data_IF_502448010784
#
_entry.id   IF_502448010784
#
_cell.length_a   1.000
_cell.length_b   1.000
_cell.length_c   1.000
_cell.angle_alpha   90.00
_cell.angle_beta   90.00
_cell.angle_gamma   90.00
#
_symmetry.space_group_name_H-M   'P 1'
#
loop_
_entity.id
_entity.type
_entity.pdbx_description
1 polymer ?
#
# COMPACT_ATOMS: atom_id res chain seq x y z
N UNK A 1 15.53 -19.20 41.93
CA UNK A 1 16.67 -17.89 41.86
C UNK A 1 17.46 -18.71 40.10
N UNK A 2 16.87 -18.33 39.26
CA UNK A 2 17.43 -18.57 37.70
C UNK A 2 17.73 -16.88 37.13
N UNK A 3 18.86 -17.00 36.80
CA UNK A 3 19.34 -15.48 36.41
C UNK A 3 19.49 -15.48 34.83
N UNK A 4 18.42 -14.38 34.11
CA UNK A 4 18.19 -14.30 33.15
C UNK A 4 19.60 -13.51 32.54
N UNK A 5 19.96 -14.51 31.57
CA UNK A 5 21.32 -13.84 30.60
C UNK A 5 20.84 -12.92 29.40
N UNK A 6 20.70 -11.71 29.73
CA UNK A 6 20.35 -10.71 28.57
C UNK A 6 22.41 -11.30 27.26
N UNK A 7 21.80 -11.34 26.01
CA UNK A 7 22.76 -11.40 25.04
C UNK A 7 22.60 -10.25 24.46
N UNK A 8 23.24 -9.45 24.51
CA UNK A 8 23.83 -8.11 23.31
C UNK A 8 24.03 -9.06 22.14
N UNK A 9 23.63 -7.97 21.06
CA UNK A 9 23.42 -8.29 19.68
C UNK A 9 25.55 -7.92 19.21
N UNK A 10 25.98 -7.88 19.84
CA UNK A 10 27.48 -8.04 19.74
C UNK A 10 28.00 -9.60 19.92
N UNK A 11 27.52 -9.98 20.48
CA UNK A 11 27.68 -11.50 21.15
C UNK A 11 27.31 -12.59 19.63
N UNK A 12 25.71 -12.12 19.12
CA UNK A 12 25.53 -13.01 18.06
C UNK A 12 26.59 -13.20 16.94
N UNK A 13 27.08 -12.14 16.67
CA UNK A 13 28.30 -11.69 15.79
C UNK A 13 29.34 -12.78 15.97
N UNK A 14 29.81 -13.47 16.90
CA UNK A 14 30.88 -14.10 17.16
C UNK A 14 30.65 -15.67 17.24
N UNK A 15 29.42 -16.08 17.17
CA UNK A 15 29.04 -17.44 16.82
C UNK A 15 29.07 -18.28 15.62
N UNK A 16 28.67 -17.77 14.06
CA UNK A 16 28.83 -17.72 12.93
C UNK A 16 29.62 -18.38 12.30
N UNK A 17 31.23 -18.06 12.72
CA UNK A 17 32.42 -18.28 12.27
C UNK A 17 32.93 -19.26 12.57
N UNK A 18 32.64 -20.57 11.97
CA UNK A 18 32.88 -22.19 12.54
C UNK A 18 32.54 -22.97 11.38
N UNK A 19 32.92 -23.22 10.14
CA UNK A 19 32.11 -24.36 9.30
C UNK A 19 32.33 -24.12 7.98
N UNK A 20 33.89 -23.53 7.37
CA UNK A 20 34.05 -23.58 6.26
C UNK A 20 34.79 -24.54 5.22
N UNK A 21 34.16 -25.80 4.72
CA UNK A 21 35.49 -26.97 4.18
C UNK A 21 35.70 -26.31 2.90
N UNK A 22 36.99 -25.60 2.72
CA UNK A 22 37.84 -25.24 1.81
C UNK A 22 37.54 -26.42 0.13
N UNK A 23 37.06 -25.35 -0.88
CA UNK A 23 37.35 -26.37 -2.31
C UNK A 23 37.72 -25.45 -2.95
N UNK A 24 39.31 -25.79 -3.69
CA UNK A 24 40.53 -25.04 -4.14
C UNK A 24 39.66 -24.53 -5.53
N UNK A 25 39.92 -23.27 -6.03
CA UNK A 25 39.93 -23.50 -7.44
C UNK A 25 41.29 -22.83 -7.90
N UNK A 26 41.72 -22.25 -9.05
CA UNK A 26 42.86 -22.43 -9.76
C UNK A 26 43.13 -20.58 -9.94
N UNK A 27 44.48 -20.24 -9.73
CA UNK A 27 44.65 -18.90 -9.90
C UNK A 27 44.54 -18.36 -11.44
N UNK A 28 44.23 -17.67 -12.01
CA UNK A 28 44.34 -16.72 -13.10
C UNK A 28 44.21 -15.05 -12.47
N UNK A 29 46.14 -14.89 -12.66
CA UNK A 29 46.65 -13.48 -12.65
C UNK A 29 46.34 -12.76 -14.08
N UNK A 30 45.40 -11.45 -13.68
CA UNK A 30 45.26 -10.81 -14.58
C UNK A 30 45.41 -9.14 -13.62
N UNK A 31 46.97 -8.83 -14.36
CA UNK A 31 47.71 -7.75 -14.19
C UNK A 31 46.64 -6.35 -13.88
N UNK A 32 47.27 -5.64 -12.78
CA UNK A 32 46.92 -4.27 -12.76
C UNK A 32 47.25 -3.18 -14.04
N UNK A 33 45.95 -2.68 -14.16
CA UNK A 33 45.81 -1.33 -15.05
C UNK A 33 45.12 -0.32 -14.11
N UNK A 34 45.69 0.94 -13.44
CA UNK A 34 45.40 1.67 -13.19
C UNK A 34 45.15 2.63 -14.33
N UNK A 35 43.94 3.60 -13.91
CA UNK A 35 43.32 4.71 -14.43
C UNK A 35 41.97 5.14 -13.58
N UNK A 36 42.09 5.81 -12.95
CA UNK A 36 40.95 6.56 -12.38
C UNK A 36 40.06 7.42 -13.53
N UNK A 37 39.06 7.23 -13.99
CA UNK A 37 38.26 8.64 -14.84
C UNK A 37 36.82 8.43 -14.35
N UNK A 38 36.15 9.43 -13.42
CA UNK A 38 34.96 9.80 -13.25
C UNK A 38 34.47 9.89 -14.53
N UNK A 39 33.70 9.29 -15.23
CA UNK A 39 32.86 9.11 -16.43
C UNK A 39 31.27 9.79 -15.90
N UNK A 40 30.95 10.91 -16.37
CA UNK A 40 30.18 11.51 -16.42
C UNK A 40 29.70 11.54 -17.91
N UNK A 41 29.18 10.17 -18.47
CA UNK A 41 28.83 9.86 -19.35
C UNK A 41 27.64 9.46 -19.90
N UNK A 42 26.69 10.23 -20.37
CA UNK A 42 25.73 10.37 -21.05
C UNK A 42 25.15 8.96 -21.62
N UNK A 43 24.60 7.44 -21.46
CA UNK A 43 24.51 6.35 -21.88
C UNK A 43 24.15 6.50 -23.29
N UNK A 44 24.50 6.34 -24.35
CA UNK A 44 24.77 6.48 -25.74
C UNK A 44 25.00 5.16 -26.42
N UNK A 45 24.57 4.01 -26.01
CA UNK A 45 24.97 2.80 -26.02
C UNK A 45 23.93 1.81 -25.85
N UNK A 46 23.05 1.44 -26.96
CA UNK A 46 22.38 -0.29 -26.66
C UNK A 46 22.74 -0.91 -25.28
N UNK A 47 21.69 -1.12 -24.64
CA UNK A 47 22.03 -2.14 -23.28
C UNK A 47 21.98 -3.73 -23.43
N UNK A 48 23.13 -4.03 -22.80
CA UNK A 48 23.90 -5.25 -23.25
C UNK A 48 23.11 -5.89 -23.23
N UNK A 49 22.30 -7.39 -24.07
CA UNK A 49 21.09 -8.10 -23.50
C UNK A 49 21.81 -8.69 -21.95
N UNK A 50 20.74 -8.83 -21.04
CA UNK A 50 20.89 -10.00 -20.07
C UNK A 50 19.70 -10.37 -19.70
N UNK A 51 19.37 -10.73 -18.40
CA UNK A 51 18.33 -11.85 -17.81
C UNK A 51 18.21 -10.55 -16.51
N UNK A 52 17.22 -9.55 -16.09
CA UNK A 52 16.91 -8.90 -14.92
C UNK A 52 16.01 -9.48 -13.93
N UNK A 53 16.31 -9.73 -13.03
CA UNK A 53 15.66 -9.97 -12.04
C UNK A 53 14.84 -8.79 -11.29
N UNK A 54 13.43 -9.11 -10.36
CA UNK A 54 12.72 -8.98 -10.39
C UNK A 54 12.06 -8.82 -8.92
N UNK A 55 12.03 -8.58 -7.79
CA UNK A 55 10.91 -9.12 -6.50
C UNK A 55 9.87 -7.83 -6.49
N UNK A 56 8.92 -8.74 -6.54
CA UNK A 56 7.14 -8.42 -6.85
C UNK A 56 6.23 -8.47 -5.37
N UNK A 57 5.10 -7.88 -5.32
CA UNK A 57 4.10 -8.21 -4.36
C UNK A 57 3.24 -9.09 -5.18
N UNK A 58 3.16 -10.38 -4.55
CA UNK A 58 2.27 -11.48 -4.28
C UNK A 58 1.15 -11.34 -4.43
N UNK A 59 -0.24 -11.08 -6.00
CA UNK A 59 -1.36 -11.54 -5.85
C UNK A 59 -1.43 -12.76 -5.28
N UNK A 60 -2.10 -12.35 -4.12
CA UNK A 60 -2.93 -14.18 -3.28
C UNK A 60 -4.47 -14.23 -4.23
N UNK A 61 -5.06 -13.04 -4.44
CA UNK A 61 -6.15 -12.95 -4.60
C UNK A 61 -6.44 -13.16 -6.41
N UNK A 62 -5.42 -13.17 -7.20
CA UNK A 62 -5.67 -13.27 -8.85
C UNK A 62 -4.17 -13.57 -9.22
N UNK A 63 -4.03 -15.06 -8.25
CA UNK A 63 -2.16 -15.58 -9.05
C UNK A 63 -2.47 -15.43 -10.05
N UNK A 64 -3.18 -15.83 -11.29
CA UNK A 64 -3.37 -16.07 -12.77
C UNK A 64 -3.14 -14.79 -13.11
N UNK A 65 -3.96 -13.64 -13.34
CA UNK A 65 -3.95 -12.74 -13.85
C UNK A 65 -2.51 -11.37 -13.24
N UNK A 66 -2.06 -11.90 -12.47
CA UNK A 66 -0.47 -11.50 -11.97
C UNK A 66 0.36 -11.89 -13.10
N UNK A 67 0.33 -13.40 -13.38
CA UNK A 67 1.19 -14.49 -13.81
C UNK A 67 1.03 -13.61 -15.71
N UNK A 68 -0.18 -13.72 -16.24
CA UNK A 68 -0.72 -13.20 -17.47
C UNK A 68 -0.08 -11.78 -17.62
N UNK A 69 -0.36 -10.90 -16.68
CA UNK A 69 0.27 -9.24 -16.67
C UNK A 69 1.90 -9.74 -16.57
N UNK A 70 2.27 -10.51 -16.13
CA UNK A 70 3.88 -10.52 -16.33
C UNK A 70 4.16 -11.29 -17.49
N UNK A 71 3.84 -11.65 -17.89
CA UNK A 71 4.17 -12.20 -19.11
C UNK A 71 3.43 -11.52 -20.53
N UNK A 72 2.75 -10.77 -20.41
CA UNK A 72 2.59 -9.65 -21.24
C UNK A 72 3.74 -8.45 -21.10
N UNK A 73 4.38 -8.03 -20.07
CA UNK A 73 5.33 -7.32 -20.13
C UNK A 73 6.38 -7.56 -20.57
N UNK A 74 6.92 -9.08 -20.14
CA UNK A 74 7.72 -9.93 -20.99
C UNK A 74 7.80 -9.69 -22.15
N UNK A 75 6.92 -10.28 -22.56
CA UNK A 75 6.78 -10.35 -24.17
C UNK A 75 7.27 -8.74 -24.80
N UNK A 76 6.92 -7.66 -24.16
CA UNK A 76 7.07 -6.31 -24.90
C UNK A 76 8.39 -6.16 -24.73
N UNK A 77 8.88 -6.24 -23.65
CA UNK A 77 9.58 -6.31 -23.03
C UNK A 77 11.46 -7.14 -23.88
N UNK A 78 11.04 -8.18 -23.72
CA UNK A 78 11.86 -9.48 -25.03
C UNK A 78 11.86 -8.51 -26.68
N UNK A 79 10.68 -8.10 -27.20
CA UNK A 79 10.32 -7.38 -28.62
C UNK A 79 11.47 -6.24 -28.95
N UNK A 80 11.41 -5.38 -27.53
CA UNK A 80 12.19 -4.14 -27.36
C UNK A 80 13.57 -4.10 -27.28
N UNK A 81 13.76 -5.01 -26.67
CA UNK A 81 15.11 -5.92 -26.35
C UNK A 81 15.86 -7.23 -26.74
N UNK A 82 15.91 -6.98 -28.12
CA UNK A 82 16.40 -8.46 -28.29
C UNK A 82 17.40 -8.89 -27.40
N UNK A 83 17.21 -10.45 -27.39
CA UNK A 83 18.22 -11.49 -26.45
C UNK A 83 18.44 -11.03 -24.50
N UNK A 84 17.17 -9.93 -24.57
CA UNK A 84 17.11 -9.93 -23.01
C UNK A 84 16.42 -10.68 -22.44
N UNK A 85 15.57 -10.81 -21.47
CA UNK A 85 14.66 -10.87 -20.56
C UNK A 85 14.30 -10.14 -19.42
N UNK A 86 13.45 -11.46 -18.30
CA UNK A 86 13.80 -10.80 -16.87
C UNK A 86 12.82 -11.86 -15.87
N UNK A 87 13.25 -12.46 -15.08
CA UNK A 87 12.55 -13.13 -13.74
C UNK A 87 12.30 -12.44 -13.06
N UNK A 88 11.11 -13.17 -12.48
CA UNK A 88 10.79 -12.22 -10.89
C UNK A 88 10.44 -13.61 -10.01
N UNK A 89 10.29 -12.81 -8.49
CA UNK A 89 10.28 -13.56 -7.10
C UNK A 89 9.24 -12.54 -6.65
N UNK A 90 8.70 -13.29 -5.66
CA UNK A 90 7.34 -12.38 -4.81
C UNK A 90 7.45 -12.68 -3.71
N UNK A 91 6.78 -12.21 -3.02
CA UNK A 91 6.89 -11.90 -1.20
C UNK A 91 5.47 -11.40 -1.18
N UNK A 92 5.12 -12.60 -0.15
CA UNK A 92 3.22 -12.13 0.12
C UNK A 92 3.20 -11.53 1.89
N UNK A 93 4.42 -10.88 2.22
CA UNK A 93 4.21 -10.43 3.41
C UNK A 93 4.78 -9.35 3.50
N UNK A 94 4.51 -8.10 4.69
CA UNK A 94 5.51 -6.95 4.67
C UNK A 94 6.34 -7.43 5.62
N UNK A 95 7.04 -8.58 5.96
CA UNK A 95 8.16 -9.45 7.06
C UNK A 95 8.90 -9.87 5.73
N UNK A 96 8.33 -10.57 4.72
CA UNK A 96 9.55 -11.18 3.47
C UNK A 96 9.94 -9.92 3.09
N UNK A 97 8.90 -8.76 2.40
CA UNK A 97 9.29 -7.67 1.93
C UNK A 97 10.50 -7.09 2.35
N UNK A 98 10.75 -6.71 3.72
CA UNK A 98 11.22 -6.39 4.83
C UNK A 98 12.67 -6.90 4.66
N UNK A 99 12.27 -7.95 5.16
CA UNK A 99 13.48 -8.91 5.13
C UNK A 99 14.45 -9.33 3.79
N UNK A 100 14.02 -9.24 2.79
CA UNK A 100 14.66 -9.12 1.33
C UNK A 100 15.50 -7.51 1.19
N UNK A 101 14.21 -6.65 1.22
CA UNK A 101 14.96 -5.06 1.17
C UNK A 101 16.35 -5.26 2.35
N UNK A 102 16.30 -5.64 3.41
CA UNK A 102 17.31 -5.54 4.35
C UNK A 102 18.53 -6.03 4.09
N UNK A 103 18.26 -7.40 3.36
CA UNK A 103 19.42 -8.59 3.45
C UNK A 103 20.10 -7.90 1.74
N UNK A 104 19.42 -7.26 0.89
CA UNK A 104 20.10 -6.85 0.07
C UNK A 104 20.36 -5.18 0.38
N UNK A 105 20.51 -4.75 0.72
CA UNK A 105 20.97 -3.22 1.42
C UNK A 105 22.50 -3.47 2.06
N UNK A 106 21.88 -4.44 3.01
CA UNK A 106 23.57 -5.26 3.77
C UNK A 106 24.69 -5.45 3.00
N UNK A 107 23.89 -6.51 2.27
CA UNK A 107 24.60 -7.54 0.95
C UNK A 107 25.29 -6.31 -0.17
N UNK A 108 24.60 -5.40 -0.51
CA UNK A 108 25.11 -4.74 -1.80
C UNK A 108 25.04 -5.89 -2.94
N UNK A 109 24.00 -6.80 -2.71
CA UNK A 109 23.50 -7.89 -3.87
C UNK A 109 21.92 -7.97 -3.41
N UNK A 110 20.96 -8.09 -4.69
CA UNK A 110 19.77 -8.32 -4.55
C UNK A 110 19.19 -8.26 -6.36
N UNK A 111 18.12 -8.07 -6.04
CA UNK A 111 17.28 -7.82 -7.79
C UNK A 111 17.53 -6.77 -8.32
N UNK A 112 17.62 -6.74 -9.21
CA UNK A 112 17.92 -5.24 -10.20
C UNK A 112 16.62 -4.46 -10.20
N UNK A 113 15.36 -4.75 -9.70
CA UNK A 113 14.22 -4.08 -9.64
C UNK A 113 13.09 -4.56 -8.45
N UNK A 114 13.12 -3.33 -7.10
CA UNK A 114 12.11 -3.98 -6.23
C UNK A 114 10.61 -3.02 -6.55
N UNK A 115 9.94 -3.89 -6.40
CA UNK A 115 8.02 -3.37 -6.35
C UNK A 115 7.91 -3.23 -4.45
N UNK A 116 7.74 -1.45 -4.17
CA UNK A 116 6.99 -1.40 -2.79
C UNK A 116 5.43 -1.13 -2.93
N UNK A 117 5.31 -0.86 -2.06
CA UNK A 117 3.79 0.15 -1.84
C UNK A 117 4.52 1.30 -0.91
N UNK A 118 3.53 2.11 -1.78
CA UNK A 118 3.85 3.60 -1.77
C UNK A 118 4.37 4.07 -0.19
N UNK A 119 3.86 3.11 0.85
CA UNK A 119 3.80 3.68 2.44
C UNK A 119 5.50 2.91 2.59
N UNK A 120 5.89 1.48 1.65
CA UNK A 120 7.63 1.50 2.19
C UNK A 120 8.58 1.97 1.33
N UNK A 121 8.24 2.79 0.65
CA UNK A 121 9.51 3.41 -0.32
C UNK A 121 10.29 4.73 0.86
N UNK A 122 9.47 4.96 1.46
CA UNK A 122 10.32 5.50 2.35
C UNK A 122 11.26 4.82 3.53
N UNK A 123 10.70 4.04 3.84
CA UNK A 123 11.88 2.95 4.24
C UNK A 123 13.21 2.34 3.58
N UNK A 124 12.61 2.17 2.16
CA UNK A 124 13.79 2.01 1.12
C UNK A 124 14.96 3.18 0.85
N UNK A 125 14.01 4.21 0.99
CA UNK A 125 14.97 5.28 0.42
C UNK A 125 15.88 5.53 1.92
N UNK A 126 15.32 5.20 2.72
CA UNK A 126 16.27 5.11 4.14
C UNK A 126 17.78 4.24 4.52
N UNK A 127 17.34 3.22 3.74
CA UNK A 127 18.62 2.15 3.57
C UNK A 127 19.74 3.02 2.49
N UNK A 128 19.54 3.48 1.37
CA UNK A 128 20.37 4.58 0.63
C UNK A 128 20.64 3.44 -0.53
N UNK A 129 20.29 2.15 -0.64
CA UNK A 129 20.18 1.43 -1.37
C UNK A 129 19.76 1.52 -3.03
N UNK A 130 19.02 2.41 -2.87
CA UNK A 130 18.31 2.17 -4.31
C UNK A 130 18.80 3.89 -5.22
N UNK A 131 18.61 3.92 -6.87
CA UNK A 131 19.03 4.85 -7.35
C UNK A 131 17.85 5.90 -7.08
N UNK A 132 18.86 7.47 -6.47
CA UNK A 132 17.85 8.63 -7.22
C UNK A 132 17.68 8.85 -8.62
N UNK A 133 16.68 8.77 -9.54
CA UNK A 133 15.94 9.13 -10.80
C UNK A 133 16.88 10.51 -11.00
N UNK A 134 17.70 10.67 -11.82
CA UNK A 134 18.40 11.61 -12.82
C UNK A 134 17.05 12.04 -13.70
N UNK A 135 17.11 13.31 -13.98
CA UNK A 135 16.14 14.16 -15.44
C UNK A 135 16.00 12.92 -16.37
N UNK A 136 17.77 12.80 -16.52
CA UNK A 136 17.60 11.92 -17.95
C UNK A 136 17.19 10.75 -17.63
N UNK A 137 17.32 10.01 -16.54
CA UNK A 137 16.46 8.96 -16.67
C UNK A 137 15.01 8.67 -16.39
N UNK A 138 14.24 10.05 -15.61
CA UNK A 138 12.99 10.22 -15.95
C UNK A 138 12.23 10.54 -17.53
N UNK A 139 13.25 11.34 -18.19
CA UNK A 139 13.12 11.64 -19.49
C UNK A 139 13.17 10.25 -20.01
N UNK A 140 13.80 9.58 -20.34
CA UNK A 140 13.75 8.44 -20.26
C UNK A 140 12.71 7.14 -20.77
N UNK A 141 11.92 6.95 -19.34
CA UNK A 141 10.55 6.93 -19.26
C UNK A 141 9.18 7.15 -19.79
N UNK A 142 9.71 8.44 -20.18
CA UNK A 142 8.22 10.34 -20.81
C UNK A 142 7.95 10.56 -19.79
N UNK A 143 9.35 11.12 -18.81
CA UNK A 143 9.34 12.31 -17.91
C UNK A 143 7.95 12.00 -16.87
N UNK A 144 7.90 12.96 -15.68
CA UNK A 144 8.07 12.89 -14.40
C UNK A 144 6.40 13.15 -15.11
N UNK A 145 6.03 14.25 -16.00
CA UNK A 145 4.49 14.63 -16.39
C UNK A 145 3.23 13.64 -16.61
N UNK A 146 4.48 12.90 -16.95
CA UNK A 146 3.52 11.66 -17.73
C UNK A 146 2.35 11.44 -16.20
N UNK A 147 2.76 11.25 -15.14
CA UNK A 147 2.26 10.77 -14.21
C UNK A 147 1.19 11.61 -13.28
N UNK A 148 0.21 11.23 -12.50
CA UNK A 148 -0.49 11.16 -11.69
C UNK A 148 0.81 12.27 -10.44
N UNK A 149 0.59 13.49 -10.31
CA UNK A 149 1.00 14.28 -9.64
C UNK A 149 0.80 13.34 -7.54
N UNK A 150 -0.26 13.26 -7.09
CA UNK A 150 -0.22 12.52 -6.39
C UNK A 150 0.73 11.66 -6.05
N UNK A 151 0.94 10.33 -7.06
CA UNK A 151 2.00 9.47 -6.65
C UNK A 151 3.17 10.09 -6.66
N UNK A 152 3.77 10.88 -8.03
CA UNK A 152 4.75 11.52 -7.80
C UNK A 152 5.29 11.49 -6.01
N UNK A 153 4.40 12.48 -5.33
CA UNK A 153 4.83 12.49 -3.95
C UNK A 153 5.30 11.52 -3.10
N UNK A 154 5.02 10.19 -3.33
CA UNK A 154 5.36 9.09 -2.56
C UNK A 154 6.44 8.45 -3.30
N UNK A 155 6.54 9.46 -4.25
CA UNK A 155 8.50 8.39 -5.07
C UNK A 155 9.53 8.75 -4.17
N UNK A 156 9.37 9.75 -2.96
CA UNK A 156 10.78 10.23 -3.06
C UNK A 156 10.40 11.25 -1.45
N UNK A 157 11.42 12.03 -0.84
CA UNK A 157 11.61 13.19 -0.13
C UNK A 157 11.20 13.95 -0.70
N UNK A 158 11.52 14.49 -1.71
CA UNK A 158 11.32 15.65 -2.51
C UNK A 158 11.30 15.35 -4.08
N UNK A 159 11.07 16.76 -5.26
CA UNK A 159 11.12 16.31 -5.90
C UNK A 159 12.30 16.16 -6.96
N UNK A 160 13.31 16.37 -6.30
CA UNK A 160 14.99 16.00 -6.54
C UNK A 160 15.54 14.78 -5.83
N UNK A 161 14.81 13.98 -5.48
CA UNK A 161 15.12 12.87 -4.49
C UNK A 161 14.26 11.80 -4.83
N UNK A 162 13.57 11.83 -5.79
CA UNK A 162 12.46 10.52 -6.30
C UNK A 162 13.88 9.18 -6.40
N UNK A 163 13.47 8.05 -5.63
CA UNK A 163 13.56 6.87 -6.15
C UNK A 163 12.88 5.84 -6.94
N UNK A 164 11.59 6.07 -6.53
CA UNK A 164 10.54 4.83 -7.44
C UNK A 164 9.31 5.60 -8.34
N UNK A 165 9.80 4.78 -9.04
CA UNK A 165 8.06 5.42 -10.19
C UNK A 165 7.15 4.59 -9.90
N UNK A 166 6.01 5.60 -9.95
CA UNK A 166 4.73 4.43 -9.65
C UNK A 166 4.64 4.11 -10.83
N UNK A 167 3.68 2.27 -10.69
CA UNK A 167 3.54 1.23 -11.64
C UNK A 167 2.20 1.18 -11.53
N UNK A 168 1.56 1.03 -10.54
CA UNK A 168 0.07 0.90 -10.28
C UNK A 168 -0.67 2.21 -8.93
N UNK A 169 -1.82 2.39 -8.96
CA UNK A 169 -2.46 2.91 -8.34
C UNK A 169 -3.53 1.89 -7.50
N UNK A 170 -4.21 2.63 -6.82
CA UNK A 170 -4.86 1.81 -5.68
C UNK A 170 -5.79 2.91 -5.35
N UNK A 171 -6.38 3.63 -5.55
CA UNK A 171 -7.36 4.86 -4.98
C UNK A 171 -8.35 4.29 -4.31
N UNK A 172 -8.43 4.67 -2.70
CA UNK A 172 -9.72 4.34 -2.02
C UNK A 172 -11.51 5.65 -2.32
N UNK A 173 -11.77 4.70 -2.56
CA UNK A 173 -12.95 4.95 -2.19
C UNK A 173 -14.46 4.38 -1.35
N UNK A 174 -15.76 4.69 -1.63
CA UNK A 174 -17.10 4.36 -0.99
C UNK A 174 -17.40 3.22 -1.90
N UNK A 175 -17.18 2.22 -1.89
CA UNK A 175 -18.31 1.15 -2.86
C UNK A 175 -19.58 0.85 -1.70
N UNK A 176 -20.55 0.80 -2.74
CA UNK A 176 -21.92 0.89 -2.11
C UNK A 176 -22.74 -0.16 -3.12
N UNK A 177 -23.91 -0.88 -2.09
CA UNK A 177 -24.79 -1.57 -3.00
C UNK A 177 -25.98 -0.83 -3.62
N UNK A 178 -26.64 -0.84 -4.69
CA UNK A 178 -27.78 0.15 -5.25
C UNK A 178 -28.75 -0.77 -4.77
N UNK A 179 -29.02 -1.81 -4.70
CA UNK A 179 -30.01 -2.73 -4.71
C UNK A 179 -30.46 -2.60 -3.04
N UNK A 180 -29.45 -2.05 -2.09
CA UNK A 180 -29.90 -2.24 -0.53
C UNK A 180 -30.05 -0.55 -0.58
N UNK A 181 -29.29 0.23 -1.24
CA UNK A 181 -30.09 1.64 -1.15
C UNK A 181 -31.23 1.80 -1.73
N UNK A 182 -31.21 1.32 -3.17
CA UNK A 182 -32.96 1.56 -3.50
C UNK A 182 -34.25 1.16 -2.46
N UNK A 183 -33.91 -0.10 -1.78
CA UNK A 183 -35.08 -0.61 -0.94
C UNK A 183 -34.82 0.20 0.34
N UNK A 184 -33.38 1.05 0.84
CA UNK A 184 -33.88 1.80 1.78
C UNK A 184 -34.16 3.25 1.35
N UNK A 185 -34.37 3.50 0.12
CA UNK A 185 -34.82 4.66 -0.08
C UNK A 185 -33.70 5.39 -0.28
N UNK A 186 -32.45 5.52 0.04
CA UNK A 186 -31.17 5.86 -0.15
C UNK A 186 -31.20 6.71 -1.73
N UNK A 187 -30.80 7.94 -2.03
CA UNK A 187 -30.44 8.51 -3.16
C UNK A 187 -29.17 8.47 -3.79
N UNK A 188 -28.37 8.54 -2.68
CA UNK A 188 -26.77 8.90 -2.28
C UNK A 188 -26.06 8.49 -1.43
N UNK A 189 -24.78 8.36 -1.84
CA UNK A 189 -23.85 8.21 -0.63
C UNK A 189 -23.15 9.52 -0.21
N UNK A 190 -23.16 8.92 1.48
CA UNK A 190 -23.17 9.60 3.03
C UNK A 190 -22.42 10.78 2.65
N UNK A 191 -22.19 12.20 3.04
CA UNK A 191 -21.61 13.02 2.90
C UNK A 191 -20.23 13.15 4.36
N UNK A 192 -21.26 12.78 5.38
CA UNK A 192 -20.86 13.01 6.64
C UNK A 192 -20.83 11.73 7.22
N UNK A 193 -19.81 11.60 8.36
CA UNK A 193 -19.88 10.28 9.08
C UNK A 193 -21.04 9.74 9.78
N UNK A 194 -21.80 11.39 10.44
CA UNK A 194 -22.76 11.03 11.33
C UNK A 194 -23.86 10.31 9.99
N UNK A 195 -24.44 10.80 8.43
CA UNK A 195 -24.88 10.24 7.72
C UNK A 195 -24.61 8.66 7.33
N UNK A 196 -23.84 8.70 7.15
CA UNK A 196 -22.85 7.66 7.07
C UNK A 196 -23.27 6.11 7.98
N UNK A 197 -23.42 6.54 9.25
CA UNK A 197 -24.02 5.96 10.45
C UNK A 197 -25.59 5.30 10.25
N UNK A 198 -26.04 6.65 10.02
CA UNK A 198 -27.51 6.58 10.09
C UNK A 198 -28.00 5.47 8.55
N UNK A 199 -27.67 5.85 7.74
CA UNK A 199 -27.65 4.96 6.35
C UNK A 199 -27.20 3.84 6.36
N UNK A 200 -26.17 3.65 7.25
CA UNK A 200 -26.00 2.15 7.42
C UNK A 200 -27.24 1.03 8.70
N UNK A 201 -27.37 1.89 9.13
CA UNK A 201 -28.69 1.39 10.44
C UNK A 201 -29.86 1.35 8.94
N UNK A 202 -30.17 2.04 8.30
CA UNK A 202 -31.82 1.58 7.54
C UNK A 202 -31.23 0.34 6.44
N UNK A 203 -30.08 -0.12 6.74
CA UNK A 203 -29.96 -1.42 5.95
C UNK A 203 -29.33 -1.99 6.79
N UNK A 204 -29.58 -2.14 7.96
CA UNK A 204 -29.31 -3.24 9.29
C UNK A 204 -30.04 -4.02 9.50
N UNK A 205 -30.14 -5.57 9.26
CA UNK A 205 -31.19 -6.06 10.06
C UNK A 205 -30.89 -7.07 11.46
N UNK A 206 -29.52 -7.01 11.78
CA UNK A 206 -29.06 -7.15 12.43
C UNK A 206 -28.79 -8.48 13.07
N UNK A 207 -29.45 -9.71 11.54
CA UNK A 207 -28.93 -10.96 11.88
C UNK A 207 -28.16 -11.35 10.56
N UNK A 208 -28.26 -11.02 9.00
CA UNK A 208 -27.67 -11.39 8.14
C UNK A 208 -27.52 -10.23 6.92
N UNK A 209 -27.54 -8.64 7.48
CA UNK A 209 -27.63 -8.11 6.45
C UNK A 209 -26.90 -6.99 7.21
N UNK A 210 -26.40 -6.01 6.95
CA UNK A 210 -25.31 -5.11 7.99
C UNK A 210 -25.00 -3.87 6.77
N UNK A 211 -24.92 -2.66 7.16
CA UNK A 211 -25.12 -1.69 6.61
C UNK A 211 -23.43 -1.43 5.74
N UNK A 212 -22.42 -2.32 6.98
CA UNK A 212 -21.45 -2.18 6.26
C UNK A 212 -20.53 -3.41 6.83
N UNK A 213 -19.41 -3.60 6.46
CA UNK A 213 -18.18 -4.59 6.79
C UNK A 213 -17.40 -3.66 7.57
N UNK A 214 -16.01 -4.37 7.94
CA UNK A 214 -14.72 -4.08 8.47
C UNK A 214 -13.99 -5.17 8.73
N UNK A 215 -12.49 -4.95 8.44
CA UNK A 215 -11.75 -6.45 8.55
C UNK A 215 -10.51 -5.71 9.53
N UNK A 216 -10.69 -5.85 11.06
CA UNK A 216 -9.85 -5.33 12.06
C UNK A 216 -8.90 -6.15 12.02
N UNK A 217 -8.58 -6.99 12.00
CA UNK A 217 -7.84 -8.15 11.70
C UNK A 217 -6.82 -8.58 10.57
N UNK A 218 -6.59 -7.35 9.63
CA UNK A 218 -6.06 -7.28 8.23
C UNK A 218 -4.94 -6.91 8.31
N UNK A 219 -4.36 -6.87 8.14
CA UNK A 219 -2.25 -5.95 8.41
C UNK A 219 -2.32 -4.70 7.84
N UNK A 220 -3.48 -4.06 7.14
CA UNK A 220 -3.29 -3.29 6.47
C UNK A 220 -4.44 -2.25 7.05
N UNK A 221 -5.64 -3.10 6.74
CA UNK A 221 -6.84 -1.80 6.77
C UNK A 221 -7.23 -1.34 8.01
N UNK A 222 -6.99 -1.33 9.81
CA UNK A 222 -6.87 -1.15 10.74
C UNK A 222 -6.01 0.37 10.36
N UNK A 223 -4.87 0.65 10.12
CA UNK A 223 -3.65 1.67 9.54
C UNK A 223 -4.64 2.90 8.78
N UNK A 224 -5.38 2.13 7.77
CA UNK A 224 -5.90 2.77 6.44
C UNK A 224 -7.19 3.89 7.21
N UNK A 225 -7.89 3.18 7.97
CA UNK A 225 -9.21 3.83 8.42
C UNK A 225 -8.89 4.42 9.77
N UNK A 226 -8.02 4.47 10.31
CA UNK A 226 -7.66 5.12 11.39
C UNK A 226 -6.95 6.84 10.81
N UNK A 227 -5.57 6.43 10.30
CA UNK A 227 -5.17 8.15 9.36
C UNK A 227 -6.39 8.49 8.94
N UNK A 228 -7.41 8.04 7.72
CA UNK A 228 -8.22 8.68 7.65
C UNK A 228 -8.89 9.76 7.95
N UNK A 229 -9.58 8.97 9.55
CA UNK A 229 -10.53 9.70 10.33
C UNK A 229 -9.49 11.05 10.90
N UNK A 230 -8.40 10.89 11.82
CA UNK A 230 -7.27 11.19 12.28
C UNK A 230 -7.29 12.43 11.49
N UNK A 231 -6.89 12.55 9.90
CA UNK A 231 -7.08 13.10 9.01
C UNK A 231 -7.80 14.39 9.26
N UNK A 232 -9.26 13.64 9.04
CA UNK A 232 -10.42 14.38 8.98
C UNK A 232 -10.31 15.29 10.24
N UNK A 233 -10.20 14.75 11.31
CA UNK A 233 -10.06 15.14 12.44
C UNK A 233 -8.89 16.48 12.84
N UNK A 234 -8.22 16.68 12.05
CA UNK A 234 -6.88 17.28 12.09
C UNK A 234 -5.63 16.77 12.79
N UNK A 235 -5.85 15.95 13.20
CA UNK A 235 -4.99 15.16 14.15
C UNK A 235 -3.96 14.63 12.72
N UNK A 236 -2.49 13.77 13.67
CA UNK A 236 -1.41 13.07 13.19
C UNK A 236 -1.00 11.92 13.53
N UNK A 237 -0.75 10.95 13.04
CA UNK A 237 -0.83 9.65 13.84
C UNK A 237 0.75 9.79 14.18
N UNK A 238 1.39 10.31 13.89
CA UNK A 238 3.32 10.69 13.98
C UNK A 238 3.79 12.15 14.53
N UNK A 239 4.40 12.69 15.16
CA UNK A 239 4.60 14.24 14.87
C UNK A 239 5.87 13.96 13.60
N UNK A 240 6.37 15.76 13.29
CA UNK A 240 6.59 15.74 12.27
C UNK A 240 8.34 16.08 12.10
N UNK A 241 8.91 14.83 13.45
CA UNK A 241 10.21 14.58 12.90
C UNK A 241 10.53 12.90 12.46
N UNK A 242 8.87 12.00 12.27
CA UNK A 242 8.53 10.92 12.71
C UNK A 242 9.11 10.04 13.45
N UNK A 243 9.70 10.76 14.67
CA UNK A 243 10.49 9.98 15.77
C UNK A 243 9.46 9.77 17.01
N UNK A 244 8.54 10.83 17.37
CA UNK A 244 7.60 10.31 17.94
C UNK A 244 5.97 9.87 17.89
N UNK A 245 5.43 8.66 18.01
CA UNK A 245 3.90 8.59 17.82
C UNK A 245 3.02 9.43 18.62
N UNK A 246 1.66 9.52 17.88
CA UNK A 246 0.75 10.14 18.41
C UNK A 246 -0.56 8.88 18.27
N UNK A 247 -0.40 7.83 18.32
CA UNK A 247 -1.23 6.93 18.58
C UNK A 247 -2.73 7.30 19.73
N UNK A 248 -2.02 7.74 20.85
CA UNK A 248 -2.71 8.17 21.86
C UNK A 248 -3.03 9.17 22.14
N UNK A 249 -2.92 10.02 20.98
CA UNK A 249 -3.35 11.52 21.33
C UNK A 249 -5.03 11.45 21.44
N UNK A 250 -5.95 12.41 21.25
CA UNK A 250 -7.35 12.80 21.30
C UNK A 250 -7.88 12.47 20.25
N UNK A 251 -7.34 12.85 18.99
CA UNK A 251 -8.01 12.75 17.69
C UNK A 251 -7.68 11.18 17.40
N UNK A 252 -6.75 10.22 17.91
CA UNK A 252 -6.02 9.14 17.31
C UNK A 252 -7.28 7.98 18.47
N UNK A 253 -7.25 8.52 19.35
CA UNK A 253 -8.33 7.19 20.37
C UNK A 253 -9.96 7.60 19.89
N UNK A 254 -10.22 9.14 20.01
CA UNK A 254 -11.92 9.38 19.29
C UNK A 254 -11.82 8.84 17.62
N UNK A 255 -11.31 8.42 17.08
CA UNK A 255 -11.06 8.03 15.95
C UNK A 255 -10.58 6.30 16.07
N UNK A 256 -10.32 5.72 16.48
CA UNK A 256 -10.13 4.49 16.92
C UNK A 256 -11.71 3.59 17.54
N UNK A 257 -12.18 4.81 18.38
CA UNK A 257 -13.21 4.66 19.05
C UNK A 257 -14.16 4.80 18.24
N UNK A 258 -14.86 5.72 17.18
CA UNK A 258 -15.56 5.85 16.54
C UNK A 258 -15.91 4.25 15.33
N UNK A 259 -14.17 4.02 14.72
CA UNK A 259 -14.74 2.88 14.04
C UNK A 259 -15.27 1.72 14.63
N UNK A 260 -14.49 1.13 15.66
CA UNK A 260 -14.59 0.08 16.92
C UNK A 260 -16.29 -0.07 17.48
N UNK A 261 -16.88 1.60 16.95
CA UNK A 261 -18.00 1.96 17.44
C UNK A 261 -18.98 1.11 16.42
N UNK A 262 -18.47 0.66 15.17
CA UNK A 262 -19.62 0.21 14.16
C UNK A 262 -19.88 -1.10 14.52
N UNK A 263 -19.20 -1.87 14.78
CA UNK A 263 -19.26 -3.13 15.55
C UNK A 263 -20.12 -3.39 17.25
N UNK A 264 -19.26 -2.27 18.13
CA UNK A 264 -19.83 -2.17 19.24
C UNK A 264 -20.95 -1.44 19.85
N UNK A 265 -21.19 -0.13 19.60
CA UNK A 265 -22.39 0.81 19.66
C UNK A 265 -23.03 0.76 18.68
N UNK A 266 -22.44 1.16 17.53
CA UNK A 266 -23.73 1.44 16.35
C UNK A 266 -24.67 0.32 15.81
N UNK A 267 -23.75 -0.89 15.80
CA UNK A 267 -24.64 -1.71 15.68
C UNK A 267 -24.61 -2.13 13.95
N UNK A 268 -23.78 -1.37 13.23
CA UNK A 268 -23.91 -1.11 11.64
C UNK A 268 -23.42 -2.45 11.14
N UNK A 269 -22.54 -3.06 11.85
CA UNK A 269 -21.16 -4.33 11.17
C UNK A 269 -21.58 -5.53 11.83
N UNK A 270 -21.65 -6.49 11.55
CA UNK A 270 -21.68 -7.72 12.51
C UNK A 270 -20.17 -7.42 13.59
N UNK A 271 -20.59 -8.23 14.92
CA UNK A 271 -19.43 -8.67 16.01
C UNK A 271 -18.63 -10.31 15.09
N UNK A 272 -18.96 -10.62 14.22
CA UNK A 272 -18.09 -12.02 13.56
C UNK A 272 -17.16 -10.98 12.89
N UNK A 273 -17.20 -9.48 12.25
CA UNK A 273 -15.94 -9.39 11.63
C UNK A 273 -14.87 -8.93 12.71
N UNK A 274 -14.58 -9.21 13.84
CA UNK A 274 -13.72 -8.95 14.55
C UNK A 274 -12.48 -10.15 14.37
N UNK A 275 -12.52 -10.87 13.35
CA UNK A 275 -11.21 -11.90 12.91
C UNK A 275 -11.58 -11.61 11.29
N UNK A 276 -12.24 -10.86 10.78
CA UNK A 276 -11.88 -10.04 9.21
C UNK A 276 -10.64 -9.65 8.71
N UNK A 277 -10.33 -10.53 7.48
CA UNK A 277 -9.38 -9.79 6.80
C UNK A 277 -10.20 -9.26 5.29
N UNK A 278 -9.40 -8.03 4.94
CA UNK A 278 -9.76 -7.60 3.60
C UNK A 278 -10.13 -8.39 3.02
N UNK A 279 -9.81 -9.37 2.72
CA UNK A 279 -10.29 -10.29 1.68
C UNK A 279 -11.72 -11.32 2.49
N UNK A 280 -12.07 -11.09 3.49
CA UNK A 280 -13.50 -11.99 3.84
C UNK A 280 -14.74 -10.49 3.53
N UNK A 281 -13.92 -9.00 4.17
CA UNK A 281 -14.68 -8.24 3.81
C UNK A 281 -15.45 -8.32 2.10
N UNK A 282 -14.28 -8.60 1.24
CA UNK A 282 -14.86 -8.45 -0.32
C UNK A 282 -15.36 -9.41 -0.64
N UNK A 283 -15.61 -10.47 0.31
CA UNK A 283 -15.97 -11.75 0.06
C UNK A 283 -17.28 -11.57 0.78
N UNK A 284 -17.93 -10.76 2.06
CA UNK A 284 -18.50 -10.34 2.59
C UNK A 284 -19.71 -9.42 1.41
N UNK A 285 -19.52 -8.59 1.51
CA UNK A 285 -19.84 -7.84 0.01
C UNK A 285 -20.53 -8.21 -0.97
N UNK A 286 -19.90 -9.25 -1.57
CA UNK A 286 -19.87 -10.32 -2.65
C UNK A 286 -21.40 -10.76 -2.43
N UNK A 287 -21.79 -11.15 -1.45
CA UNK A 287 -23.43 -11.45 -0.97
C UNK A 287 -24.51 -10.75 -1.34
N UNK A 288 -24.19 -9.52 -1.58
CA UNK A 288 -24.91 -8.97 -1.41
C UNK A 288 -25.67 -7.98 -0.33
N UNK A 289 -25.33 -8.98 0.91
CA UNK A 289 -25.94 -8.52 1.98
C UNK A 289 -25.65 -7.49 3.13
N UNK A 290 -24.66 -6.76 2.59
CA UNK A 290 -23.61 -5.51 3.33
C UNK A 290 -23.87 -4.17 2.24
N UNK A 291 -24.36 -3.21 2.76
CA UNK A 291 -24.61 -2.14 1.78
C UNK A 291 -23.61 -1.35 1.86
N UNK A 292 -22.87 -1.03 2.58
CA UNK A 292 -21.15 -0.17 2.10
C UNK A 292 -19.94 -0.55 2.40
N UNK A 293 -18.74 -0.45 2.22
CA UNK A 293 -17.55 -0.24 2.45
C UNK A 293 -16.85 0.92 2.13
N UNK A 294 -16.27 1.24 2.97
CA UNK A 294 -15.56 2.77 3.40
C UNK A 294 -13.82 2.50 2.85
N UNK A 295 -13.03 3.41 2.31
CA UNK A 295 -11.35 2.90 1.80
C UNK A 295 -11.45 1.48 1.10
N UNK A 296 -12.15 1.48 0.18
CA UNK A 296 -12.23 0.13 -0.56
C UNK A 296 -11.35 0.56 -1.71
N UNK A 297 -10.28 -0.18 -2.18
CA UNK A 297 -9.80 0.08 -3.61
C UNK A 297 -10.53 -1.06 -4.61
N UNK A 298 -10.10 -0.53 -6.00
CA UNK A 298 -11.05 -1.77 -6.75
C UNK A 298 -10.83 -2.77 -7.29
N UNK A 299 -9.91 -3.49 -6.18
CA UNK A 299 -9.05 -4.93 -6.41
C UNK A 299 -10.28 -5.90 -6.24
N UNK A 300 -11.63 -4.96 -5.20
CA UNK A 300 -12.85 -6.28 -5.29
C UNK A 300 -13.83 -6.70 -6.42
N UNK A 301 -13.45 -5.74 -7.15
CA UNK A 301 -14.01 -5.60 -9.00
C UNK A 301 -14.09 -6.90 -9.51
N UNK A 302 -13.22 -7.67 -9.26
CA UNK A 302 -13.06 -9.16 -9.76
C UNK A 302 -13.71 -9.74 -9.47
N UNK A 303 -13.57 -9.86 -8.01
CA UNK A 303 -14.66 -10.43 -7.15
C UNK A 303 -16.03 -10.16 -7.70
N UNK A 304 -16.56 -9.43 -7.23
CA UNK A 304 -18.08 -8.80 -7.56
C UNK A 304 -18.57 -8.39 -8.67
N UNK A 305 -17.69 -8.72 -9.75
CA UNK A 305 -18.63 -8.92 -11.54
C UNK A 305 -18.74 -10.20 -11.67
N UNK A 306 -18.12 -11.10 -10.71
CA UNK A 306 -18.58 -12.60 -10.60
C UNK A 306 -19.39 -13.37 -9.43
N UNK A 307 -20.27 -12.12 -9.15
CA UNK A 307 -20.94 -12.39 -8.11
C UNK A 307 -22.45 -12.19 -8.08
N UNK A 308 -23.63 -12.22 -6.73
CA UNK A 308 -24.65 -11.86 -6.81
C UNK A 308 -24.98 -9.73 -6.95
N UNK A 309 -23.74 -9.18 -6.45
CA UNK A 309 -23.87 -7.93 -6.40
C UNK A 309 -23.28 -7.12 -8.07
N UNK A 310 -23.09 -8.55 -8.82
CA UNK A 310 -22.71 -8.10 -10.44
C UNK A 310 -23.42 -6.95 -10.80
N UNK A 311 -23.28 -5.75 -11.46
CA UNK A 311 -24.01 -4.71 -11.17
C UNK A 311 -24.86 -3.71 -10.90
N UNK A 312 -25.33 -4.41 -9.63
CA UNK A 312 -25.81 -3.70 -8.66
C UNK A 312 -24.85 -2.98 -7.43
N UNK A 313 -23.40 -2.40 -7.65
CA UNK A 313 -22.71 -2.15 -6.76
C UNK A 313 -21.94 -0.34 -7.38
N UNK A 314 -21.67 0.55 -6.68
CA UNK A 314 -20.98 1.67 -7.71
C UNK A 314 -20.12 2.64 -7.03
N UNK A 315 -19.38 2.78 -6.99
CA UNK A 315 -17.96 3.79 -6.35
C UNK A 315 -18.71 5.09 -6.01
N UNK A 316 -18.28 5.73 -4.90
CA UNK A 316 -18.74 7.07 -4.75
C UNK A 316 -17.65 7.41 -3.73
N UNK A 317 -17.26 9.25 -3.52
CA UNK A 317 -16.39 9.94 -2.64
C UNK A 317 -17.31 9.48 -1.28
N UNK A 318 -16.29 9.27 -0.07
CA UNK A 318 -16.64 8.54 1.21
C UNK A 318 -17.02 10.12 2.03
N UNK A 319 -17.38 9.53 2.82
CA UNK A 319 -17.72 11.02 3.93
C UNK A 319 -16.55 11.82 4.18
N UNK A 320 -16.29 13.19 4.80
CA UNK A 320 -15.42 13.88 4.87
C UNK A 320 -15.51 14.70 6.17
N UNK A 321 -16.52 14.71 6.74
CA UNK A 321 -17.03 15.62 8.03
C UNK A 321 -16.95 14.60 9.31
N UNK A 322 -16.21 14.47 10.21
CA UNK A 322 -16.44 13.99 11.39
C UNK A 322 -17.35 13.43 11.93
N UNK A 323 -17.26 12.13 12.64
CA UNK A 323 -18.82 12.33 13.41
C UNK A 323 -19.28 12.91 14.56
N UNK A 324 -20.37 13.68 14.17
CA UNK A 324 -21.15 14.33 15.46
C UNK A 324 -20.54 15.92 14.91
N UNK A 325 -20.01 15.68 13.75
CA UNK A 325 -19.77 17.34 13.15
C UNK A 325 -20.41 17.87 12.03
N UNK A 326 -20.39 19.43 12.01
CA UNK A 326 -21.91 19.38 10.92
C UNK A 326 -20.53 20.31 9.51
N UNK A 327 -19.30 20.16 10.07
CA UNK A 327 -18.44 20.97 9.32
C UNK A 327 -16.78 20.50 9.73
N UNK A 328 -15.92 20.18 8.68
CA UNK A 328 -14.40 20.05 8.94
C UNK A 328 -13.96 21.10 10.09
N UNK A 329 -13.10 20.24 11.03
CA UNK A 329 -12.64 21.27 12.16
C UNK A 329 -11.48 22.15 11.45
N UNK A 330 -10.95 23.41 11.82
CA UNK A 330 -10.19 24.16 11.06
C UNK A 330 -8.47 23.63 10.81
N UNK A 331 -8.22 22.46 11.13
CA UNK A 331 -7.20 21.86 11.01
C UNK A 331 -7.40 20.65 10.24
N UNK A 332 -8.94 20.04 9.93
CA UNK A 332 -8.87 18.85 9.20
C UNK A 332 -8.61 19.10 7.69
N UNK A 333 -8.30 18.39 7.15
CA UNK A 333 -9.09 17.41 5.68
C UNK A 333 -10.17 17.18 5.20
N UNK A 334 -10.65 17.18 3.95
CA UNK A 334 -11.48 16.17 3.32
C UNK A 334 -10.51 15.15 2.58
N UNK A 335 -9.84 14.58 3.51
CA UNK A 335 -9.34 13.43 2.89
C UNK A 335 -10.21 12.12 2.01
N UNK A 336 -10.14 11.45 1.06
CA UNK A 336 -10.90 10.46 1.05
C UNK A 336 -10.10 8.83 0.82
N UNK A 337 -8.78 9.43 0.47
CA UNK A 337 -7.94 8.12 1.37
C UNK A 337 -6.18 8.71 0.78
N UNK A 338 -5.29 8.34 1.07
CA UNK A 338 -3.91 8.46 1.20
C UNK A 338 -3.70 8.26 -0.62
N UNK A 339 -1.90 8.25 -1.09
CA UNK A 339 -1.70 7.95 -1.89
C UNK A 339 -1.26 6.52 -1.82
N UNK A 340 -2.00 6.08 -2.21
CA UNK A 340 -1.68 3.97 -2.57
C UNK A 340 -1.20 3.86 -4.25
N UNK A 341 -0.84 2.58 -3.87
CA UNK A 341 -0.11 2.24 -5.34
C UNK A 341 1.11 1.30 -5.28
N UNK A 342 1.65 1.01 -6.12
CA UNK A 342 3.01 -0.06 -6.06
C UNK A 342 4.14 1.14 -6.99
N UNK A 343 4.94 0.93 -6.82
CA UNK A 343 6.36 1.66 -6.93
C UNK A 343 7.28 0.32 -7.58
N UNK A 344 7.90 0.86 -8.86
CA UNK A 344 9.40 0.23 -8.94
C UNK A 344 10.72 0.96 -8.58
N UNK A 345 11.80 0.42 -7.61
CA UNK A 345 12.95 1.21 -7.68
C UNK A 345 13.71 0.41 -8.33
N UNK A 346 15.39 1.46 -8.89
CA UNK A 346 16.06 0.85 -9.40
C UNK A 346 17.34 0.17 -8.54
N UNK A 347 17.75 -0.68 -8.23
CA UNK A 347 18.43 -1.28 -7.37
C UNK A 347 19.82 -0.82 -7.04
N UNK A 348 20.45 0.04 -6.61
CA UNK A 348 21.74 0.83 -6.68
C UNK A 348 23.02 0.13 -7.43
N UNK A 349 23.09 -1.31 -6.98
CA UNK A 349 24.24 -2.40 -7.22
C UNK A 349 23.83 -3.27 -8.41
N UNK A 350 22.56 -2.91 -8.99
CA UNK A 350 22.00 -3.76 -10.63
C UNK A 350 23.55 -3.27 -11.36
N UNK A 351 23.69 -4.84 -11.65
CA UNK A 351 24.55 -4.44 -13.16
C UNK A 351 24.35 -4.29 -14.46
N UNK A 352 22.83 -4.05 -14.14
CA UNK A 352 22.23 -3.93 -15.80
C UNK A 352 21.03 -2.55 -15.48
N UNK A 353 21.60 -1.62 -15.06
CA UNK A 353 21.03 -0.11 -14.63
C UNK A 353 19.90 0.30 -16.07
N UNK A 354 20.65 0.33 -17.48
CA UNK A 354 19.88 0.91 -18.71
C UNK A 354 19.16 -0.59 -18.98
N UNK A 355 19.22 -1.46 -18.89
CA UNK A 355 18.29 -2.16 -19.16
C UNK A 355 16.85 -2.40 -18.01
N UNK A 356 17.16 -2.12 -17.23
CA UNK A 356 16.02 -1.83 -15.70
C UNK A 356 15.53 -0.89 -16.24
N UNK A 357 15.64 0.47 -16.66
CA UNK A 357 15.53 1.57 -17.43
C UNK A 357 14.43 1.14 -18.75
N UNK A 358 14.96 0.32 -19.22
CA UNK A 358 13.79 0.00 -20.60
C UNK A 358 12.68 -0.76 -20.23
N UNK A 359 13.23 -1.28 -19.11
CA UNK A 359 11.68 -2.13 -18.96
C UNK A 359 10.98 -1.48 -17.93
N UNK A 360 11.34 -0.30 -17.08
CA UNK A 360 10.40 0.99 -16.66
C UNK A 360 9.91 1.45 -17.76
N UNK A 361 10.71 2.09 -18.84
CA UNK A 361 9.45 2.16 -20.07
C UNK A 361 8.50 0.98 -20.32
N UNK A 362 8.84 -0.01 -20.44
CA UNK A 362 7.86 -0.69 -20.79
C UNK A 362 6.18 -0.70 -20.21
N UNK A 363 6.75 -0.29 -18.73
CA UNK A 363 5.50 -0.74 -17.48
C UNK A 363 4.89 0.36 -17.35
N UNK A 364 5.18 1.48 -17.90
CA UNK A 364 4.87 2.85 -17.71
C UNK A 364 3.96 3.44 -19.11
N UNK A 365 4.18 2.20 -20.12
CA UNK A 365 3.42 2.21 -21.05
C UNK A 365 2.48 2.27 -21.56
N UNK A 366 1.28 3.22 -21.59
CA UNK A 366 -0.13 2.90 -21.80
C UNK A 366 -1.10 1.66 -22.05
N UNK A 367 -0.48 0.75 -23.32
CA UNK A 367 -1.14 -0.21 -23.25
C UNK A 367 -0.65 -1.30 -21.89
N UNK A 368 0.56 -1.12 -21.40
CA UNK A 368 0.73 -2.19 -19.70
C UNK A 368 -0.14 -1.48 -19.02
N UNK A 369 0.04 -0.19 -19.04
CA UNK A 369 -1.25 0.53 -17.99
C UNK A 369 -2.15 0.11 -18.01
N UNK A 370 -3.32 -0.01 -19.10
CA UNK A 370 -4.45 -0.40 -19.46
C UNK A 370 -4.77 -2.02 -18.98
N UNK A 371 -3.17 -2.50 -19.09
CA UNK A 371 -3.40 -4.21 -18.99
C UNK A 371 -3.00 -4.66 -17.22
N UNK A 372 -2.75 -3.76 -16.60
CA UNK A 372 -2.85 -3.28 -14.96
C UNK A 372 -4.13 -3.35 -14.83
N UNK A 373 -5.49 -2.64 -15.60
CA UNK A 373 -6.41 -1.88 -15.06
C UNK A 373 -7.33 -2.92 -15.24
N UNK A 374 -7.17 -3.79 -16.72
CA UNK A 374 -8.06 -4.94 -17.17
C UNK A 374 -8.02 -6.60 -16.34
N UNK A 375 -6.25 -6.70 -15.92
CA UNK A 375 -6.27 -7.77 -15.00
C UNK A 375 -6.40 -7.63 -13.72
N UNK A 376 -6.23 -6.67 -13.45
CA UNK A 376 -5.96 -6.67 -11.71
C UNK A 376 -6.77 -5.82 -11.11
N UNK A 377 -7.46 -4.88 -12.08
CA UNK A 377 -8.85 -3.66 -11.66
C UNK A 377 -7.88 -2.83 -10.85
N UNK A 378 -6.45 -2.39 -11.22
CA UNK A 378 -5.36 -1.52 -10.52
C UNK A 378 -5.70 -0.57 -11.46
N UNK A 379 -5.29 1.06 -11.03
CA UNK A 379 -5.93 2.26 -11.52
C UNK A 379 -4.53 2.67 -12.14
N UNK A 380 -4.65 2.94 -13.46
CA UNK A 380 -3.63 3.17 -14.42
C UNK A 380 -2.75 4.63 -13.76
N UNK A 381 -1.54 4.69 -13.81
CA UNK A 381 -0.70 5.72 -12.74
C UNK A 381 -0.26 6.90 -13.99
N UNK A 382 -0.71 6.21 -15.14
CA UNK A 382 -0.24 7.06 -16.38
C UNK A 382 -1.34 7.76 -17.18
N UNK A 383 -1.27 9.33 -16.92
CA UNK A 383 -2.47 10.12 -18.02
C UNK A 383 -3.27 9.80 -18.89
N UNK A 384 -1.91 9.59 -19.84
CA UNK A 384 -2.01 9.51 -21.58
C UNK A 384 -2.68 7.65 -21.82
N UNK A 385 -3.00 6.92 -20.67
CA UNK A 385 -3.95 5.77 -20.81
C UNK A 385 -4.94 6.31 -20.91
N UNK A 386 -5.74 6.86 -19.79
CA UNK A 386 -6.84 7.72 -20.06
C UNK A 386 -7.80 8.38 -21.05
N UNK A 387 -6.41 8.60 -21.76
CA UNK A 387 -6.78 9.53 -23.37
C UNK A 387 -6.84 8.23 -24.77
N UNK A 388 -6.14 7.04 -24.32
CA UNK A 388 -6.47 5.92 -25.27
C UNK A 388 -7.11 5.35 -25.18
N UNK A 389 -7.69 5.35 -23.55
CA UNK A 389 -8.64 4.05 -23.40
C UNK A 389 -9.40 4.76 -22.13
N UNK A 390 -10.45 5.31 -22.60
CA UNK A 390 -11.43 6.07 -21.58
C UNK A 390 -12.15 5.46 -21.03
N UNK A 391 -12.28 3.97 -20.86
CA UNK A 391 -13.61 3.34 -19.90
C UNK A 391 -12.45 3.28 -18.85
N UNK A 392 -11.31 3.31 -18.56
CA UNK A 392 -10.63 3.17 -17.26
C UNK A 392 -10.86 4.67 -16.07
N UNK A 393 -11.49 5.14 -16.43
CA UNK A 393 -12.12 6.49 -15.79
C UNK A 393 -13.61 6.74 -16.05
N UNK A 394 -14.51 5.33 -16.73
CA UNK A 394 -15.91 5.48 -16.57
C UNK A 394 -16.75 4.70 -16.26
N UNK A 395 -18.18 5.32 -15.90
CA UNK A 395 -18.86 4.42 -14.83
C UNK A 395 -18.29 4.48 -13.71
N UNK A 396 -18.31 3.01 -13.16
CA UNK A 396 -17.90 3.21 -11.58
C UNK A 396 -16.18 3.56 -11.73
N UNK A 397 -15.46 3.87 -12.32
CA UNK A 397 -14.39 4.10 -12.35
C UNK A 397 -14.04 5.32 -12.30
N UNK A 398 -14.79 6.33 -12.51
CA UNK A 398 -15.07 7.57 -12.65
C UNK A 398 -14.59 8.24 -11.48
N UNK A 399 -15.69 7.67 -10.11
CA UNK A 399 -15.25 7.84 -8.85
C UNK A 399 -13.67 8.03 -8.46
N UNK A 400 -13.49 6.52 -8.67
CA UNK A 400 -12.01 6.53 -8.24
C UNK A 400 -10.87 7.21 -9.19
N UNK A 401 -11.17 7.10 -10.31
CA UNK A 401 -10.36 8.41 -10.66
C UNK A 401 -10.30 9.96 -9.98
N UNK A 402 -11.65 10.67 -9.56
CA UNK A 402 -11.62 11.53 -9.36
C UNK A 402 -10.88 10.96 -7.07
N UNK A 403 -11.00 10.00 -6.68
CA UNK A 403 -10.77 10.25 -5.57
C UNK A 403 -8.94 10.18 -5.47
N UNK A 404 -8.68 9.26 -6.74
CA UNK A 404 -6.78 9.35 -7.10
C UNK A 404 -6.26 10.79 -7.23
N UNK A 405 -6.68 11.87 -7.64
CA UNK A 405 -6.53 13.20 -7.89
C UNK A 405 -6.98 13.63 -6.65
N UNK A 406 -7.75 13.37 -5.35
CA UNK A 406 -7.74 13.92 -4.13
C UNK A 406 -6.83 13.15 -3.49
N UNK A 407 -6.41 12.42 -3.68
CA UNK A 407 -5.76 11.83 -2.35
C UNK A 407 -4.40 12.09 -1.85
N UNK A 408 -4.35 12.40 -0.12
CA UNK A 408 -3.17 12.86 0.44
C UNK A 408 -2.10 11.99 0.58
N UNK A 409 -0.69 12.69 0.42
CA UNK A 409 0.22 12.10 0.53
C UNK A 409 0.23 11.49 2.11
N UNK A 410 0.89 10.35 2.72
CA UNK A 410 1.34 9.86 3.82
C UNK A 410 2.77 10.93 4.44
N UNK A 411 2.77 10.94 5.55
CA UNK A 411 4.28 11.19 5.86
C UNK A 411 5.55 10.23 5.08
N UNK A 412 6.10 11.04 5.08
CA UNK A 412 7.10 10.07 4.43
C UNK A 412 8.44 10.40 5.24
N UNK A 413 8.13 8.96 6.48
CA UNK A 413 8.63 8.25 7.49
C UNK A 413 9.34 7.25 7.09
N UNK A 414 10.77 6.70 7.44
CA UNK A 414 11.12 5.25 7.19
C UNK A 414 10.57 4.46 8.27
N UNK A 415 10.00 5.24 9.33
CA UNK A 415 9.05 4.46 10.93
C UNK A 415 8.23 4.29 10.54
N UNK A 416 7.23 4.54 9.44
CA UNK A 416 5.99 4.60 8.84
C UNK A 416 5.44 2.76 8.90
N UNK A 417 5.97 2.01 8.24
CA UNK A 417 6.06 1.03 8.81
C UNK A 417 5.66 -0.07 9.74
N UNK A 418 6.23 0.68 10.89
CA UNK A 418 6.65 0.17 11.92
C UNK A 418 4.74 0.65 12.44
N UNK A 419 5.01 2.23 12.30
CA UNK A 419 3.37 2.52 12.62
C UNK A 419 2.25 1.89 12.10
N UNK A 420 1.92 1.48 11.27
CA UNK A 420 1.32 0.58 10.80
C UNK A 420 0.67 -0.92 11.66
N UNK A 421 2.19 -1.40 11.50
CA UNK A 421 1.88 -3.04 12.27
C UNK A 421 1.10 -2.62 14.28
N UNK A 422 1.77 -1.33 14.73
CA UNK A 422 1.89 -0.86 16.21
C UNK A 422 -0.28 -1.04 16.02
N UNK A 423 -0.64 0.11 15.56
CA UNK A 423 -1.89 0.57 15.01
C UNK A 423 -2.78 -0.75 15.43
N UNK A 424 -2.41 -1.60 14.07
CA UNK A 424 -2.89 -2.80 13.84
C UNK A 424 -3.20 -3.61 15.20
N UNK A 425 -2.25 -3.90 16.10
CA UNK A 425 -2.31 -4.65 17.50
C UNK A 425 -3.16 -4.35 18.22
N UNK A 426 -3.39 -2.63 18.50
CA UNK A 426 -4.18 -2.21 19.09
C UNK A 426 -5.22 -2.51 18.97
N UNK A 427 -6.37 -2.40 17.49
CA UNK A 427 -7.27 -2.14 16.92
C UNK A 427 -7.44 -3.88 17.27
N UNK A 428 -7.00 -4.64 16.79
CA UNK A 428 -6.88 -6.53 16.58
C UNK A 428 -7.48 -6.99 17.97
N UNK A 429 -6.70 -6.32 19.09
CA UNK A 429 -6.83 -6.86 20.40
C UNK A 429 -7.92 -5.99 20.92
N UNK A 430 -8.72 -5.37 20.64
CA UNK A 430 -10.28 -4.49 21.22
C UNK A 430 -11.16 -4.92 19.87
N UNK A 431 -11.20 -5.16 18.72
CA UNK A 431 -11.81 -5.88 18.08
C UNK A 431 -12.50 -7.09 18.44
N UNK A 432 -11.22 -8.17 18.96
CA UNK A 432 -11.01 -9.50 19.49
C UNK A 432 -12.06 -9.18 20.78
N UNK A 433 -12.30 -8.28 21.61
CA UNK A 433 -13.27 -8.18 22.82
C UNK A 433 -14.32 -7.94 22.46
N UNK A 434 -14.60 -7.45 21.37
CA UNK A 434 -16.09 -7.04 21.23
C UNK A 434 -16.65 -8.42 20.18
N UNK A 435 -15.32 -9.12 19.30
CA UNK A 435 -16.02 -10.23 19.29
C UNK A 435 -16.59 -11.57 19.74
N UNK A 436 -16.28 -11.29 21.50
CA UNK A 436 -16.40 -12.40 22.61
C UNK A 436 -17.24 -11.57 23.07
N UNK A 437 -17.27 -10.05 23.47
CA UNK A 437 -18.42 -9.83 24.63
C UNK A 437 -19.22 -8.61 23.94
N UNK A 438 -19.36 -8.75 22.92
CA UNK A 438 -19.76 -7.55 22.51
C UNK A 438 -19.89 -5.83 22.04
N UNK A 439 -18.95 -6.34 22.87
CA UNK A 439 -18.50 -4.53 23.69
C UNK A 439 -16.63 -4.31 23.81
N UNK A 440 -16.19 -2.99 24.10
CA UNK A 440 -14.83 -2.97 24.44
C UNK A 440 -14.74 -1.62 25.43
N UNK A 441 -13.96 -1.43 26.38
CA UNK A 441 -13.68 -0.76 27.31
C UNK A 441 -12.61 0.42 26.43
N UNK A 442 -13.66 1.92 26.81
CA UNK A 442 -12.70 3.09 26.33
C UNK A 442 -11.45 3.22 27.36
N UNK A 443 -11.24 2.87 28.60
CA UNK A 443 -10.11 2.93 29.11
C UNK A 443 -9.06 1.80 28.54
N UNK A 444 -9.64 0.45 28.12
CA UNK A 444 -8.39 -0.40 27.38
C UNK A 444 -8.10 -0.30 26.07
N UNK A 445 -9.31 0.62 25.47
CA UNK A 445 -8.65 1.16 24.49
C UNK A 445 -7.37 2.42 24.39
N UNK A 446 -7.36 3.11 25.41
CA UNK A 446 -6.21 3.87 25.99
C UNK A 446 -4.80 3.00 26.20
N UNK A 447 -5.86 2.81 26.98
CA UNK A 447 -4.64 1.53 27.87
C UNK A 447 -3.43 1.21 26.72
N UNK A 448 -4.22 0.29 25.46
CA UNK A 448 -3.82 -0.41 24.24
C UNK A 448 -2.77 0.56 23.49
N UNK A 449 -3.63 1.44 23.27
CA UNK A 449 -2.98 2.74 22.18
C UNK A 449 -1.75 3.62 22.93
N UNK A 450 -1.48 3.80 23.91
CA UNK A 450 -0.42 4.20 24.97
C UNK A 450 1.18 3.22 24.95
N UNK A 451 0.45 2.08 25.20
CA UNK A 451 1.29 1.24 24.85
C UNK A 451 2.14 0.85 23.69
N UNK A 452 1.07 0.67 22.26
CA UNK A 452 1.77 0.65 21.31
C UNK A 452 2.82 1.40 20.57
N UNK A 453 2.17 3.03 21.32
CA UNK A 453 2.78 4.03 20.98
C UNK A 453 4.25 3.93 21.72
N UNK A 454 4.15 3.55 22.79
CA UNK A 454 5.96 3.01 23.54
C UNK A 454 6.60 2.38 22.53
N UNK A 455 5.77 1.22 22.05
CA UNK A 455 6.53 -0.13 21.40
C UNK A 455 7.08 0.62 19.91
N UNK A 456 6.08 1.98 18.96
CA UNK A 456 6.59 1.98 18.11
C UNK A 456 8.07 3.14 18.60
N UNK A 457 7.84 4.08 19.51
CA UNK A 457 9.02 4.77 19.91
C UNK A 457 9.98 4.29 20.02
N UNK A 458 9.92 3.32 20.94
CA UNK A 458 11.31 2.02 20.92
C UNK A 458 11.90 1.43 19.89
N UNK A 459 11.03 1.10 18.90
CA UNK A 459 11.14 0.58 17.45
C UNK A 459 12.08 1.34 16.60
N UNK A 460 11.79 3.28 16.95
CA UNK A 460 12.54 3.93 15.97
C UNK A 460 13.94 4.68 16.74
N UNK A 461 14.34 4.48 17.95
CA UNK A 461 15.34 4.65 18.18
C UNK A 461 16.51 3.63 18.28
#
# INVERSE_FOLDING_TARGET
>A
MREKRTVTRRKFLQVAGAGAAAVAFPNILISCGQSGGTSTGTPSGKAKPATLSLFISKDTAHPQQQAQLMDMIKAQFEKENPGSSFTYDTYASAAEETTKLETAAAAQEGPDIFEFGSTLVPTAYATGAFEVFTDDMWNHIGGKKIFFQPQLTMSGPSPNKLIAVPVSGNPFALVYNKAMFQTAGISSPPKTWSDFVNVAKEMTNGKDQWGTSMAPADGFDPWHKIWLFVTQMGGQLMDSTGKKGLLDSKESVEACAFWLDWMAKYKIASTQNATFKGADEVRAFATGKIGMLVMTGPGGTVTWNNSPVAGQYDFGLGPTVPYGMTSLPPKGKPAQGFVSGQYYTLFKYSKNPELALNLLKVVVSPDIQYQYFKLRAQQPVVLDTFTKYPDAKQGPWAALYDAELKAYPTPFFGSWGQLEVEIGKAINRMASQIGVSGSYSMDDLKAALTQVNRELEASIQ
#
